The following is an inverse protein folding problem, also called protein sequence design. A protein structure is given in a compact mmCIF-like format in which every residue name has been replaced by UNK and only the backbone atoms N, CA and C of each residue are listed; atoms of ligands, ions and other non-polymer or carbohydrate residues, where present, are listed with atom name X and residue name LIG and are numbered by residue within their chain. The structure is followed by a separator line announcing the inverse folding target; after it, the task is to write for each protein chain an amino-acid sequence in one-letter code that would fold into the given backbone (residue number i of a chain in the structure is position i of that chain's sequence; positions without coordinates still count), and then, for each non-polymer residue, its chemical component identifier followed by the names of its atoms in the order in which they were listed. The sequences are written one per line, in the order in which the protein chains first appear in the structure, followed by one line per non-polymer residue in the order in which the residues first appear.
data_IF_456414868623
#
_entry.id   IF_456414868623
#
_cell.length_a   1.000
_cell.length_b   1.000
_cell.length_c   1.000
_cell.angle_alpha   90.00
_cell.angle_beta   90.00
_cell.angle_gamma   90.00
#
_symmetry.space_group_name_H-M   'P 1'
#
loop_
_entity.id
_entity.type
_entity.pdbx_description
1 polymer ?
#
# COMPACT_ATOMS: atom_id res chain seq x y z
N UNK A 1 -24.53 -4.76 -6.71
CA UNK A 1 -23.75 -3.23 -6.62
C UNK A 1 -22.53 -3.12 -5.71
N UNK A 2 -23.11 -3.26 -4.22
CA UNK A 2 -22.20 -3.27 -3.09
C UNK A 2 -21.05 -3.96 -3.28
N UNK A 3 -20.98 -5.41 -3.56
CA UNK A 3 -19.98 -6.15 -4.35
C UNK A 3 -18.77 -5.49 -5.09
N UNK A 4 -19.08 -5.14 -6.22
CA UNK A 4 -18.85 -4.21 -7.01
C UNK A 4 -18.27 -2.95 -7.08
N UNK A 5 -18.72 -2.24 -6.00
CA UNK A 5 -18.45 -0.75 -5.21
C UNK A 5 -16.87 -1.40 -4.08
N UNK A 6 -16.98 -2.57 -3.45
CA UNK A 6 -15.76 -3.02 -2.47
C UNK A 6 -14.75 -3.70 -3.48
N UNK A 7 -14.69 -4.27 -4.61
CA UNK A 7 -13.86 -4.71 -5.85
C UNK A 7 -13.24 -3.30 -5.89
N UNK A 8 -14.02 -2.50 -6.68
CA UNK A 8 -13.04 -1.29 -7.01
C UNK A 8 -12.19 -0.23 -5.97
N UNK A 9 -12.86 -0.25 -4.64
CA UNK A 9 -12.46 0.23 -3.87
C UNK A 9 -10.78 -0.51 -3.31
N UNK A 10 -11.08 -1.95 -3.16
CA UNK A 10 -9.95 -2.67 -3.28
C UNK A 10 -9.08 -2.76 -4.22
N UNK A 11 -9.36 -2.76 -5.87
CA UNK A 11 -8.52 -2.66 -6.57
C UNK A 11 -7.30 -0.93 -6.50
N UNK A 12 -8.47 -0.20 -5.97
CA UNK A 12 -7.74 1.32 -5.75
C UNK A 12 -6.38 0.85 -5.22
N UNK A 13 -7.26 0.86 -3.73
CA UNK A 13 -6.12 0.37 -2.40
C UNK A 13 -5.07 -0.38 -2.74
N UNK A 14 -4.93 -1.34 -3.81
CA UNK A 14 -3.85 -2.30 -3.96
C UNK A 14 -3.47 -1.49 -4.91
N UNK A 15 -3.33 -0.95 -6.12
CA UNK A 15 -2.94 0.27 -7.45
C UNK A 15 -2.28 1.24 -6.37
N UNK A 16 -2.89 1.64 -5.17
CA UNK A 16 -1.95 3.09 -3.99
C UNK A 16 -0.80 2.53 -3.64
N UNK A 17 -0.77 1.30 -2.70
CA UNK A 17 0.25 0.71 -2.42
C UNK A 17 1.33 0.34 -2.95
N UNK A 18 1.06 -0.45 -4.06
CA UNK A 18 2.27 -1.09 -5.46
C UNK A 18 2.83 0.27 -5.62
N UNK A 19 2.04 1.38 -6.23
CA UNK A 19 2.82 2.60 -6.34
C UNK A 19 3.78 3.23 -5.39
N UNK A 20 3.38 3.23 -4.17
CA UNK A 20 3.81 4.06 -3.14
C UNK A 20 5.12 3.33 -2.94
N UNK A 21 4.98 1.82 -2.90
CA UNK A 21 5.74 1.05 -2.13
C UNK A 21 6.68 0.06 -3.49
N UNK A 22 6.28 0.46 -4.68
CA UNK A 22 7.44 0.59 -5.67
C UNK A 22 8.33 1.45 -5.50
N UNK A 23 8.01 2.75 -5.49
CA UNK A 23 8.91 3.52 -5.67
C UNK A 23 9.87 3.98 -4.04
N UNK A 24 9.05 3.48 -3.35
CA UNK A 24 10.03 3.28 -2.05
C UNK A 24 11.27 2.11 -1.93
N UNK A 25 10.46 1.09 -2.09
CA UNK A 25 11.22 -0.06 -2.37
C UNK A 25 12.41 -0.37 -2.87
N UNK A 26 12.06 -0.14 -4.38
CA UNK A 26 12.64 -1.28 -6.19
C UNK A 26 13.29 0.05 -6.57
N UNK A 27 14.53 0.28 -6.06
CA UNK A 27 15.33 1.56 -6.95
C UNK A 27 16.47 1.47 -7.41
N UNK A 28 16.28 0.35 -8.26
CA UNK A 28 16.95 -0.40 -9.50
C UNK A 28 15.78 -1.27 -10.05
N UNK A 29 16.29 -1.73 -11.30
CA UNK A 29 15.29 -2.89 -12.55
C UNK A 29 15.63 -4.32 -11.58
N UNK A 30 14.65 -5.10 -10.95
CA UNK A 30 14.82 -6.05 -9.84
C UNK A 30 15.24 -7.25 -10.90
N UNK A 31 16.02 -8.13 -10.98
CA UNK A 31 15.89 -8.97 -11.40
C UNK A 31 14.70 -10.16 -11.82
N UNK A 32 15.20 -11.71 -11.92
CA UNK A 32 14.09 -12.41 -11.69
C UNK A 32 13.08 -12.94 -10.64
N UNK A 33 13.83 -12.07 -9.62
CA UNK A 33 12.94 -12.29 -8.20
C UNK A 33 13.39 -10.90 -7.38
N UNK A 34 12.76 -10.47 -6.35
CA UNK A 34 12.99 -9.50 -5.49
C UNK A 34 14.28 -10.13 -4.29
N UNK A 35 15.38 -8.83 -4.32
CA UNK A 35 16.38 -9.31 -2.75
C UNK A 35 15.48 -9.49 -1.87
N UNK A 36 16.71 -10.20 -0.76
CA UNK A 36 16.11 -10.29 0.53
C UNK A 36 15.63 -8.66 1.48
N UNK A 37 16.16 -7.85 0.97
CA UNK A 37 15.89 -6.51 1.52
C UNK A 37 15.05 -5.30 0.89
N UNK A 38 14.55 -6.18 -1.05
CA UNK A 38 13.41 -5.43 -1.65
C UNK A 38 12.04 -6.09 -0.85
N UNK A 39 11.96 -7.42 -0.68
CA UNK A 39 10.55 -8.14 -0.18
C UNK A 39 10.60 -7.43 1.02
N UNK A 40 11.39 -7.81 2.24
CA UNK A 40 11.01 -7.29 3.38
C UNK A 40 10.59 -4.81 3.31
N UNK A 41 11.37 -4.55 2.50
CA UNK A 41 10.98 -3.44 2.26
C UNK A 41 9.64 -3.26 1.66
N UNK A 42 9.27 -4.10 0.68
CA UNK A 42 7.84 -4.10 0.29
C UNK A 42 7.03 -4.58 1.22
N UNK A 43 7.50 -5.56 2.24
CA UNK A 43 6.42 -6.15 2.89
C UNK A 43 5.75 -4.67 4.32
N UNK A 44 7.16 -4.14 4.97
CA UNK A 44 7.22 -3.05 6.00
C UNK A 44 6.57 -1.98 5.55
N UNK A 45 6.30 -1.41 3.92
CA UNK A 45 6.06 -0.69 3.43
C UNK A 45 4.42 -0.64 3.46
N UNK A 46 3.73 -1.77 2.79
CA UNK A 46 2.90 -1.74 2.61
C UNK A 46 1.82 -1.90 4.10
N UNK A 47 2.54 -2.63 5.35
CA UNK A 47 1.81 -2.56 6.32
C UNK A 47 1.98 -1.19 6.97
N UNK A 48 3.19 -0.07 6.69
CA UNK A 48 2.95 1.25 7.65
C UNK A 48 2.40 1.82 7.07
N UNK A 49 1.80 1.96 5.52
CA UNK A 49 0.97 2.67 4.52
C UNK A 49 -0.61 2.17 5.21
N UNK A 50 -0.49 1.10 5.04
CA UNK A 50 -1.83 1.07 5.62
C UNK A 50 -1.85 1.22 7.09
N UNK A 51 -1.35 0.98 7.94
CA UNK A 51 -1.69 1.46 9.38
C UNK A 51 -1.46 2.69 9.53
N UNK A 52 -1.03 3.61 8.62
CA UNK A 52 -1.13 5.07 8.75
C UNK A 52 -2.14 5.98 8.09
N UNK A 53 -2.31 4.75 7.04
CA UNK A 53 -3.70 5.57 6.23
C UNK A 53 -5.39 5.30 7.62
N UNK A 54 -4.89 3.97 8.24
CA UNK A 54 -6.11 4.00 9.08
C UNK A 54 -6.09 5.27 10.26
N UNK A 55 -4.86 5.65 10.28
CA UNK A 55 -4.60 6.69 11.67
C UNK A 55 -4.76 7.92 11.24
N UNK A 56 -4.91 8.22 9.61
CA UNK A 56 -5.11 10.06 9.30
C UNK A 56 -7.07 9.61 9.25
N UNK A 57 -7.71 8.43 8.43
CA UNK A 57 -8.87 7.94 8.64
C UNK A 57 -9.63 8.57 9.83
N UNK A 58 -9.23 7.88 10.67
CA UNK A 58 -9.37 8.29 12.10
C UNK A 58 -9.30 9.17 12.88
N UNK A 59 -8.57 10.02 12.26
CA UNK A 59 -8.11 11.15 13.24
C UNK A 59 -8.80 12.52 12.24
N UNK A 60 -9.75 12.42 10.82
CA UNK A 60 -10.11 13.04 10.14
C UNK A 60 -12.00 12.77 10.40
N UNK A 61 -12.31 11.63 10.83
CA UNK A 61 -13.34 11.70 11.45
C UNK A 61 -13.77 12.01 13.22
N UNK A 62 -12.69 11.92 13.71
CA UNK A 62 -13.01 13.05 15.16
C UNK A 62 -12.84 13.88 15.17
N UNK A 63 -12.55 14.84 13.81
CA UNK A 63 -12.35 15.90 14.14
C UNK A 63 -14.08 16.88 13.60
N UNK A 64 -15.35 15.83 12.95
CA UNK A 64 -16.57 15.97 12.52
C UNK A 64 -17.18 16.43 13.81
#
# INVERSE_FOLDING_TARGET
MHEEQQRVMMNEAVAKLTSVCWDKCVTSVPGSKFSSSEYSCLTHCAKRYADMSMIIIKSTQSKK
#
